data_IF_325366170902
#
_entry.id   IF_325366170902
#
_cell.length_a   1.000
_cell.length_b   1.000
_cell.length_c   1.000
_cell.angle_alpha   90.00
_cell.angle_beta   90.00
_cell.angle_gamma   90.00
#
_symmetry.space_group_name_H-M   'P 1'
#
loop_
_entity.id
_entity.type
_entity.pdbx_description
1 polymer ?
#
# COMPACT_ATOMS: atom_id res chain seq x y z
N UNK A 1 -1.98 -9.05 -7.42
CA UNK A 1 -1.95 -7.49 -6.82
C UNK A 1 -3.26 -6.58 -6.74
N UNK A 2 -3.27 -6.16 -5.61
CA UNK A 2 -4.45 -5.68 -4.63
C UNK A 2 -4.57 -4.16 -5.32
N UNK A 3 -5.81 -3.58 -6.45
CA UNK A 3 -5.57 -2.14 -6.30
C UNK A 3 -5.98 -1.20 -5.40
N UNK A 4 -5.77 -0.19 -5.69
CA UNK A 4 -6.14 0.90 -4.84
C UNK A 4 -7.83 0.96 -4.28
N UNK A 5 -8.88 0.46 -5.05
CA UNK A 5 -10.62 0.29 -4.84
C UNK A 5 -10.23 -0.74 -3.60
N UNK A 6 -9.55 -1.92 -3.57
CA UNK A 6 -9.58 -3.06 -2.97
C UNK A 6 -8.91 -2.41 -1.36
N UNK A 7 -8.26 -1.73 -1.08
CA UNK A 7 -7.69 -1.11 -0.17
C UNK A 7 -8.88 -0.32 1.01
N UNK A 8 -8.39 -0.41 1.85
CA UNK A 8 -8.89 0.80 2.91
C UNK A 8 -8.00 1.89 3.01
N UNK A 9 -8.46 2.81 2.88
CA UNK A 9 -8.01 3.90 3.29
C UNK A 9 -9.26 5.00 3.63
N UNK A 10 -8.42 5.57 4.99
CA UNK A 10 -9.43 6.76 5.94
C UNK A 10 -9.55 7.66 4.92
N UNK A 11 -10.57 8.20 5.46
CA UNK A 11 -11.59 9.21 4.36
C UNK A 11 -11.64 8.82 2.36
N UNK A 12 -11.44 8.07 2.51
CA UNK A 12 -10.94 7.93 0.41
C UNK A 12 -12.47 8.33 0.19
N UNK A 13 -13.35 8.01 0.82
CA UNK A 13 -15.04 8.22 -0.12
C UNK A 13 -14.90 9.58 0.18
N UNK A 14 -14.33 10.42 1.15
CA UNK A 14 -14.70 12.10 0.89
C UNK A 14 -13.77 13.06 0.05
N UNK A 15 -14.52 13.50 -0.91
CA UNK A 15 -13.65 14.27 -2.27
C UNK A 15 -13.22 15.39 -1.66
N UNK A 16 -13.11 15.74 -0.37
CA UNK A 16 -12.43 17.08 -0.15
C UNK A 16 -10.81 16.43 0.13
N UNK A 17 -10.89 15.16 0.82
CA UNK A 17 -9.89 14.83 1.25
C UNK A 17 -8.86 13.59 0.14
N UNK A 18 -9.89 13.01 -0.73
CA UNK A 18 -9.28 11.78 -1.96
C UNK A 18 -9.91 12.24 -3.32
N UNK A 19 -9.10 12.24 -4.29
CA UNK A 19 -9.67 12.23 -5.63
C UNK A 19 -9.33 10.86 -6.34
N UNK A 20 -10.40 10.00 -6.68
CA UNK A 20 -10.00 8.92 -7.66
C UNK A 20 -9.76 8.93 -9.32
N UNK A 21 -9.13 8.70 -9.66
CA UNK A 21 -8.57 8.74 -11.39
C UNK A 21 -8.57 7.63 -12.08
N UNK A 22 -8.90 7.53 -13.07
CA UNK A 22 -8.75 6.51 -13.95
C UNK A 22 -7.03 6.23 -14.08
N UNK A 23 -6.30 5.18 -14.79
CA UNK A 23 -5.18 4.72 -14.55
C UNK A 23 -5.35 3.86 -16.23
N UNK A 24 -4.38 4.40 -17.32
CA UNK A 24 -4.28 3.32 -18.26
C UNK A 24 -3.19 2.00 -17.91
N UNK A 25 -3.07 1.05 -17.61
CA UNK A 25 -2.22 0.31 -17.16
C UNK A 25 -1.62 -0.54 -17.98
N UNK A 26 -2.06 -1.06 -19.22
CA UNK A 26 -2.02 -1.92 -20.43
C UNK A 26 -3.12 -1.28 -21.45
N UNK A 27 -3.11 -1.59 -22.68
CA UNK A 27 -4.01 -1.36 -23.64
C UNK A 27 -5.16 -1.65 -23.53
N UNK A 28 -5.90 -2.18 -22.69
CA UNK A 28 -7.18 -3.19 -22.35
C UNK A 28 -7.23 -2.69 -20.78
N UNK A 29 -6.58 -2.69 -19.86
CA UNK A 29 -6.66 -2.76 -18.42
C UNK A 29 -6.72 -1.12 -17.67
N UNK A 30 -7.79 -0.73 -17.74
CA UNK A 30 -8.16 0.54 -16.63
C UNK A 30 -8.65 0.33 -15.62
N UNK A 31 -7.44 0.27 -14.31
CA UNK A 31 -7.54 0.49 -12.55
C UNK A 31 -7.91 2.08 -12.43
N UNK A 32 -8.35 2.47 -11.13
CA UNK A 32 -8.55 3.45 -10.44
C UNK A 32 -7.62 3.96 -9.49
N UNK A 33 -6.59 4.76 -9.06
CA UNK A 33 -5.98 5.10 -8.48
C UNK A 33 -6.49 6.37 -7.55
N UNK A 34 -6.01 6.23 -6.12
CA UNK A 34 -6.13 7.47 -5.38
C UNK A 34 -5.18 8.40 -4.90
N UNK A 35 -5.70 9.82 -5.38
CA UNK A 35 -4.66 10.98 -5.32
C UNK A 35 -5.22 11.32 -3.94
N UNK A 36 -4.19 11.38 -2.78
CA UNK A 36 -4.37 12.56 -2.18
C UNK A 36 -4.30 13.96 -2.10
N UNK A 37 -5.52 14.34 -1.52
CA UNK A 37 -6.03 16.48 -2.06
C UNK A 37 -5.23 16.75 -0.32
N UNK A 38 -5.33 16.18 0.67
CA UNK A 38 -4.96 17.04 1.97
C UNK A 38 -5.54 16.00 3.02
N UNK A 39 -4.70 15.77 3.96
CA UNK A 39 -4.96 15.06 5.49
C UNK A 39 -3.87 15.19 6.54
N UNK A 40 -4.31 15.27 7.64
CA UNK A 40 -3.08 15.08 8.80
C UNK A 40 -2.96 14.23 9.15
N UNK A 41 -3.85 13.24 8.62
CA UNK A 41 -4.21 11.82 9.06
C UNK A 41 -3.77 10.57 8.46
N UNK A 42 -3.03 9.85 7.63
CA UNK A 42 -2.70 9.14 6.32
C UNK A 42 -2.64 7.59 7.28
N UNK A 43 -3.43 6.85 6.71
CA UNK A 43 -3.75 5.91 6.91
C UNK A 43 -4.22 4.78 5.84
N UNK A 44 -3.64 3.92 5.31
CA UNK A 44 -3.87 2.95 4.22
C UNK A 44 -3.40 1.76 4.29
N UNK A 45 -5.28 0.65 4.38
CA UNK A 45 -4.43 -0.65 4.71
C UNK A 45 -5.00 -1.56 3.67
N UNK A 46 -4.43 -2.76 3.79
CA UNK A 46 -4.68 -4.04 2.37
C UNK A 46 -4.68 -5.60 3.32
N UNK A 47 -5.15 -6.26 2.79
CA UNK A 47 -5.54 -7.62 3.03
C UNK A 47 -5.31 -8.71 1.95
N UNK A 48 -4.68 -9.79 2.09
CA UNK A 48 -4.65 -10.59 1.31
C UNK A 48 -4.68 -11.68 1.40
N UNK A 49 -5.74 -13.01 1.31
CA UNK A 49 -6.28 -14.06 1.47
C UNK A 49 -4.79 -15.08 1.10
N UNK A 50 -4.27 -15.58 2.25
CA UNK A 50 -3.11 -16.75 1.81
C UNK A 50 -3.78 -18.09 1.15
N UNK A 51 -5.17 -18.47 0.88
CA UNK A 51 -5.84 -19.21 0.15
C UNK A 51 -5.89 -18.78 -1.27
N UNK A 52 -5.45 -17.88 -1.38
CA UNK A 52 -5.30 -17.36 -3.20
C UNK A 52 -4.40 -17.47 -3.56
N UNK A 53 -3.65 -17.98 -2.80
CA UNK A 53 -1.84 -17.59 -3.23
C UNK A 53 -1.23 -19.37 -3.08
N UNK A 54 0.25 -19.29 -4.18
CA UNK A 54 0.62 -21.11 -4.21
C UNK A 54 1.22 -21.06 -2.65
N UNK A 55 0.83 -22.59 -1.72
CA UNK A 55 1.51 -22.94 -1.24
C UNK A 55 2.92 -22.65 -1.19
N UNK A 56 4.07 -22.87 0.22
CA UNK A 56 5.06 -23.01 0.19
C UNK A 56 6.25 -22.17 -0.68
N UNK A 57 5.54 -21.08 -1.13
CA UNK A 57 6.38 -19.83 -1.56
C UNK A 57 6.30 -18.72 -0.94
N UNK A 58 7.78 -18.26 -0.84
CA UNK A 58 7.78 -16.99 -0.46
C UNK A 58 7.05 -15.53 -1.21
N UNK A 59 6.44 -15.24 -0.92
CA UNK A 59 6.26 -13.53 -1.20
C UNK A 59 6.95 -12.35 -0.77
N UNK A 60 6.73 -11.60 -1.54
CA UNK A 60 7.86 -10.11 -1.46
C UNK A 60 5.99 -9.16 -1.08
N UNK A 61 5.70 -8.22 -0.73
CA UNK A 61 4.78 -7.19 -0.82
C UNK A 61 4.98 -5.95 -0.78
N UNK A 62 4.51 -5.24 -1.87
CA UNK A 62 5.53 -3.49 -2.01
C UNK A 62 3.68 -2.60 -1.86
N UNK A 63 4.12 -1.48 -1.34
CA UNK A 63 3.46 -0.29 -2.36
C UNK A 63 3.47 -0.18 -3.43
N UNK A 64 3.02 0.32 -4.78
CA UNK A 64 3.04 1.09 -5.72
C UNK A 64 2.19 2.62 -5.51
N UNK A 65 3.35 2.99 -5.47
CA UNK A 65 2.76 4.47 -5.65
C UNK A 65 4.09 5.79 -5.97
N UNK A 66 3.22 7.15 -6.32
CA UNK A 66 3.57 8.11 -6.69
C UNK A 66 4.14 9.53 -6.02
N UNK A 67 4.49 10.35 -5.36
CA UNK A 67 4.38 11.42 -4.58
C UNK A 67 4.64 12.75 -5.98
N UNK A 68 3.74 13.57 -6.09
CA UNK A 68 3.27 14.49 -7.47
C UNK A 68 4.25 15.43 -7.15
N UNK A 69 4.59 16.16 -8.54
CA UNK A 69 5.77 16.96 -7.89
C UNK A 69 5.22 18.20 -7.12
N UNK A 70 4.12 18.66 -7.51
CA UNK A 70 3.52 19.70 -6.30
C UNK A 70 2.72 19.23 -4.81
N UNK A 71 3.71 18.31 -4.24
CA UNK A 71 3.28 17.96 -3.15
C UNK A 71 3.62 18.49 -1.89
N UNK A 72 3.18 18.65 -0.46
CA UNK A 72 3.91 18.67 1.01
C UNK A 72 3.83 17.92 1.99
N UNK A 73 4.53 18.30 2.82
CA UNK A 73 3.87 17.45 4.33
C UNK A 73 4.84 16.03 4.52
N UNK A 74 5.86 15.92 3.99
CA UNK A 74 6.44 14.49 3.33
C UNK A 74 7.34 14.70 4.14
N UNK A 75 8.19 15.97 5.14
CA UNK A 75 9.13 15.69 5.92
C UNK A 75 9.28 14.72 6.74
N UNK A 76 8.10 14.04 7.56
CA UNK A 76 8.13 12.89 8.37
C UNK A 76 8.19 12.04 7.31
N UNK A 77 8.67 10.73 7.92
CA UNK A 77 8.84 9.74 7.42
C UNK A 77 7.08 8.45 7.45
N UNK A 78 6.82 7.79 6.53
CA UNK A 78 5.78 6.85 6.94
C UNK A 78 6.12 5.20 7.30
N UNK A 79 5.48 5.04 7.77
CA UNK A 79 5.51 4.02 8.39
C UNK A 79 4.80 2.60 7.84
N UNK A 80 5.84 1.74 7.07
CA UNK A 80 5.07 0.39 6.67
C UNK A 80 5.01 -0.70 7.47
N UNK A 81 4.21 -1.62 7.40
CA UNK A 81 3.82 -2.62 7.98
C UNK A 81 3.63 -3.97 7.70
N UNK A 82 4.25 -5.44 7.56
CA UNK A 82 3.58 -6.59 7.11
C UNK A 82 2.98 -7.20 8.64
N UNK A 83 2.05 -7.94 8.65
CA UNK A 83 1.60 -8.70 9.37
C UNK A 83 0.88 -10.13 8.58
N UNK A 84 2.22 -11.14 8.76
CA UNK A 84 1.76 -12.55 8.06
C UNK A 84 0.67 -13.06 8.74
N UNK A 85 0.25 -14.45 8.21
CA UNK A 85 -0.90 -15.06 8.91
C UNK A 85 -0.82 -15.80 10.15
N UNK A 86 0.45 -15.63 10.65
CA UNK A 86 0.85 -16.29 12.37
C UNK A 86 0.62 -15.33 12.83
N UNK A 87 0.75 -13.80 12.73
CA UNK A 87 0.31 -12.72 13.35
C UNK A 87 2.25 -12.12 13.83
N UNK A 88 2.90 -12.51 12.84
CA UNK A 88 4.38 -12.25 12.53
C UNK A 88 4.45 -10.62 12.22
N UNK A 89 4.97 -9.85 12.82
CA UNK A 89 4.64 -7.95 12.23
C UNK A 89 6.14 -8.00 11.63
N UNK A 90 6.24 -7.18 10.57
CA UNK A 90 7.46 -6.58 9.89
C UNK A 90 7.13 -5.22 9.66
N UNK A 91 8.19 -4.43 10.42
CA UNK A 91 8.11 -3.01 9.83
C UNK A 91 9.42 -2.46 9.47
N UNK A 92 9.00 -0.88 8.68
CA UNK A 92 10.02 -0.18 8.09
C UNK A 92 9.39 1.58 8.28
N UNK A 93 10.58 1.94 8.27
CA UNK A 93 10.08 3.17 8.33
C UNK A 93 10.90 4.23 6.76
N UNK A 94 9.71 5.15 5.96
CA UNK A 94 10.73 5.19 4.77
C UNK A 94 10.57 6.74 4.49
N UNK A 95 11.76 7.06 4.00
CA UNK A 95 11.08 8.62 3.87
C UNK A 95 10.72 8.77 2.64
N UNK A 96 9.98 10.05 2.57
CA UNK A 96 9.80 10.53 0.83
C UNK A 96 10.74 11.64 0.73
N UNK A 97 11.44 12.16 1.42
CA UNK A 97 12.21 13.17 0.59
C UNK A 97 13.20 12.88 -0.50
N UNK A 98 14.01 11.71 -0.21
CA UNK A 98 14.69 11.04 -1.49
C UNK A 98 14.24 10.49 -2.75
N UNK A 99 12.73 10.23 -2.40
CA UNK A 99 12.09 9.68 -3.50
C UNK A 99 12.04 10.51 -4.77
N UNK A 100 11.87 10.10 -5.97
CA UNK A 100 11.70 11.05 -7.35
C UNK A 100 10.25 11.14 -7.42
N UNK A 101 10.17 12.78 -7.67
CA UNK A 101 8.47 13.29 -8.11
C UNK A 101 8.21 12.57 -9.33
N UNK A 102 6.89 13.04 -9.37
CA UNK A 102 6.37 12.30 -10.70
C UNK A 102 6.29 11.05 -11.35
N UNK A 103 7.25 10.31 -10.12
CA UNK A 103 7.32 8.42 -10.85
C UNK A 103 6.50 7.44 -9.96
N UNK A 104 6.09 6.53 -10.64
CA UNK A 104 5.58 5.67 -9.94
C UNK A 104 7.47 5.22 -9.08
N UNK A 105 6.77 4.59 -7.76
CA UNK A 105 8.37 4.07 -6.70
C UNK A 105 7.36 2.58 -6.37
N UNK A 106 8.54 1.84 -5.81
CA UNK A 106 7.99 0.48 -5.25
C UNK A 106 8.25 1.08 -3.87
N UNK A 107 7.18 0.36 -2.74
CA UNK A 107 7.91 0.40 -1.65
C UNK A 107 7.70 -0.54 -0.96
N UNK A 108 9.12 -1.17 -1.11
CA UNK A 108 8.95 -2.88 -0.59
C UNK A 108 8.31 -2.85 1.24
N UNK A 109 7.40 -3.55 1.47
CA UNK A 109 7.04 -3.44 2.94
C UNK A 109 7.30 -4.70 3.85
N UNK A 110 7.55 -5.63 2.98
CA UNK A 110 8.17 -7.24 3.93
C UNK A 110 8.06 -8.93 2.77
N UNK A 111 8.07 -9.70 3.33
CA UNK A 111 8.45 -10.93 2.81
C UNK A 111 7.53 -11.77 3.43
N UNK A 112 6.63 -12.21 3.86
CA UNK A 112 5.97 -14.00 4.60
C UNK A 112 6.23 -15.31 3.12
N UNK A 113 6.12 -16.34 4.12
CA UNK A 113 6.14 -17.38 3.27
C UNK A 113 4.30 -17.91 3.38
N UNK A 114 3.81 -18.85 2.68
CA UNK A 114 2.44 -19.40 2.13
C UNK A 114 3.12 -20.84 3.20
N UNK A 115 2.58 -21.47 3.83
CA UNK A 115 2.55 -23.12 4.04
C UNK A 115 1.62 -23.99 4.01
N UNK A 116 1.50 -25.27 3.41
CA UNK A 116 0.39 -26.01 3.19
C UNK A 116 -1.00 -26.23 4.00
N UNK A 117 -0.95 -25.05 5.09
CA UNK A 117 -2.01 -26.06 6.27
C UNK A 117 -3.60 -26.57 5.45
N UNK A 118 -3.84 -27.09 5.90
CA UNK A 118 -5.08 -28.04 5.99
C UNK A 118 -5.87 -27.40 7.12
N UNK A 119 -6.39 -26.50 7.90
CA UNK A 119 -7.32 -25.67 8.19
C UNK A 119 -8.17 -24.58 8.42
N UNK A 120 -9.31 -25.02 8.77
CA UNK A 120 -10.84 -23.75 8.96
C UNK A 120 -10.33 -22.60 8.92
N UNK A 121 -9.17 -21.92 9.32
CA UNK A 121 -9.23 -20.35 9.03
C UNK A 121 -8.37 -19.24 8.14
N UNK A 122 -9.23 -19.05 7.80
CA UNK A 122 -8.72 -17.84 6.68
C UNK A 122 -7.74 -17.07 6.57
N UNK A 123 -6.64 -17.73 6.93
CA UNK A 123 -5.05 -17.03 7.20
C UNK A 123 -5.00 -15.32 6.32
N UNK A 124 -5.17 -14.25 6.46
CA UNK A 124 -4.72 -12.79 5.67
C UNK A 124 -3.20 -12.29 6.31
N UNK A 125 -2.88 -11.96 5.15
CA UNK A 125 -1.37 -11.04 5.04
C UNK A 125 -2.11 -9.54 5.22
N UNK A 126 -1.90 -8.96 5.89
CA UNK A 126 -1.93 -7.26 6.22
C UNK A 126 -0.83 -6.91 6.04
N UNK A 127 -1.03 -5.48 5.09
CA UNK A 127 0.11 -4.38 4.64
C UNK A 127 -0.65 -3.57 4.99
N UNK A 128 0.01 -2.72 5.64
CA UNK A 128 -0.14 -0.98 5.90
C UNK A 128 1.00 0.34 5.23
N UNK A 129 0.66 0.89 5.93
CA UNK A 129 1.11 2.62 5.29
C UNK A 129 0.55 3.74 6.43
N UNK A 130 1.06 4.12 6.91
CA UNK A 130 0.71 5.25 7.78
C UNK A 130 1.85 6.08 8.15
N UNK A 131 0.90 7.38 8.28
CA UNK A 131 1.80 8.34 9.41
C UNK A 131 0.44 9.38 9.66
N UNK A 132 0.58 9.60 11.15
CA UNK A 132 -0.10 10.56 11.93
C UNK A 132 0.64 11.14 12.98
N UNK A 133 1.30 10.59 13.25
CA UNK A 133 2.40 11.05 14.64
C UNK A 133 3.34 12.66 14.31
N UNK A 134 3.67 13.59 13.06
CA UNK A 134 4.32 14.46 12.58
C UNK A 134 2.50 15.59 13.13
N UNK A 135 1.66 15.23 13.04
CA UNK A 135 0.01 15.57 12.93
C UNK A 135 0.51 16.95 11.34
N UNK A 136 0.94 16.87 10.60
CA UNK A 136 1.59 17.83 9.26
C UNK A 136 0.63 17.06 8.43
N UNK A 137 -0.02 18.28 7.89
CA UNK A 137 -0.69 18.31 6.63
C UNK A 137 -0.09 18.01 5.10
N UNK A 138 -0.75 16.79 4.52
CA UNK A 138 0.01 16.28 3.48
C UNK A 138 -0.71 15.95 2.03
N UNK A 139 -0.48 16.00 1.29
CA UNK A 139 -0.86 16.41 -0.36
C UNK A 139 0.20 15.41 -1.39
N UNK A 140 -0.75 14.74 -2.05
CA UNK A 140 0.01 14.70 -3.21
C UNK A 140 0.46 13.13 -3.54
N UNK A 141 0.50 12.68 -2.65
CA UNK A 141 0.83 10.77 -2.38
C UNK A 141 -0.54 10.41 -3.93
N UNK A 142 -0.12 9.71 -4.33
CA UNK A 142 -0.72 8.79 -5.52
C UNK A 142 -0.97 7.41 -5.02
N UNK A 143 -1.74 6.60 -4.97
CA UNK A 143 -2.10 4.98 -4.34
C UNK A 143 -2.13 4.45 -5.57
N UNK A 144 -1.62 3.25 -6.18
CA UNK A 144 -1.97 2.72 -6.99
C UNK A 144 -2.46 1.30 -6.54
N UNK A 145 -1.83 0.81 -5.75
CA UNK A 145 -1.97 -0.75 -5.72
C UNK A 145 -0.73 -1.42 -4.49
N UNK A 146 -1.22 -2.40 -4.38
CA UNK A 146 -0.28 -3.21 -3.21
C UNK A 146 -0.21 -4.52 -4.51
N UNK A 147 1.42 -4.36 -4.44
CA UNK A 147 2.09 -5.55 -5.39
C UNK A 147 2.28 -6.85 -4.39
N UNK A 148 2.23 -7.97 -4.49
CA UNK A 148 2.10 -9.45 -3.95
C UNK A 148 2.97 -10.28 -5.40
N UNK A 149 4.17 -10.93 -4.88
CA UNK A 149 4.73 -11.60 -6.23
C UNK A 149 5.42 -12.53 -5.61
N UNK A 150 5.69 -13.64 -6.00
CA UNK A 150 6.58 -14.80 -5.65
C UNK A 150 7.99 -14.12 -5.57
N UNK A 151 8.67 -14.67 -4.88
CA UNK A 151 10.48 -14.34 -4.53
C UNK A 151 10.97 -15.55 -4.83
N UNK A 152 11.57 -15.44 -6.13
CA UNK A 152 12.72 -16.37 -6.43
C UNK A 152 13.81 -16.54 -5.45
#
# INVERSE_FOLDING_TARGET
MLCARSLKITWSEDPRYWKWFPLQETSNIRIRVAALLDVCWLEIRGGLEISCLTPETTYEAAFIVMIKHKSYGWNAPVSLALEDGEGKVQKQVVSFLDKPRGAWIELKVGEFKTTREAGSNRKEVKVSLLEWDSKAWKKGLVVKSIRVRPKK
#
